data_IF_521888804332
#
_entry.id   IF_521888804332
#
_cell.length_a   1.000
_cell.length_b   1.000
_cell.length_c   1.000
_cell.angle_alpha   90.00
_cell.angle_beta   90.00
_cell.angle_gamma   90.00
#
_symmetry.space_group_name_H-M   'P 1'
#
loop_
_entity.id
_entity.type
_entity.pdbx_description
1 polymer ?
#
# COMPACT_ATOMS: atom_id res chain seq x y z
N UNK A 1 9.85 25.13 -23.23
CA UNK A 1 9.22 24.16 -23.17
C UNK A 1 8.59 24.29 -22.14
N UNK A 2 6.87 25.10 -22.15
CA UNK A 2 5.79 25.23 -21.31
C UNK A 2 5.72 24.33 -20.62
N UNK A 3 5.54 24.24 -19.36
CA UNK A 3 5.57 22.76 -18.47
C UNK A 3 3.64 22.83 -18.24
N UNK A 4 3.72 21.93 -17.90
CA UNK A 4 2.20 21.52 -17.66
C UNK A 4 1.86 22.26 -16.28
N UNK A 5 1.14 22.91 -16.00
CA UNK A 5 0.26 22.86 -14.95
C UNK A 5 -0.51 22.40 -14.05
N UNK A 6 -0.30 21.63 -12.93
CA UNK A 6 -1.57 20.95 -12.48
C UNK A 6 -1.97 22.11 -11.47
N UNK A 7 -3.61 21.14 -12.04
CA UNK A 7 -4.73 22.21 -10.67
C UNK A 7 -5.07 21.51 -9.36
N UNK A 8 -4.39 20.14 -9.25
CA UNK A 8 -4.75 19.28 -8.09
C UNK A 8 -3.21 18.94 -7.77
N UNK A 9 -2.93 19.05 -6.62
CA UNK A 9 -1.33 18.37 -6.17
C UNK A 9 -1.90 16.85 -6.07
N UNK A 10 -0.80 16.45 -6.41
CA UNK A 10 -0.51 14.76 -6.20
C UNK A 10 -0.03 14.68 -4.74
N UNK A 11 -1.20 13.82 -3.96
CA UNK A 11 -0.40 13.23 -2.54
C UNK A 11 0.57 12.20 -3.33
N UNK A 12 2.13 12.63 -1.93
CA UNK A 12 3.04 11.78 -2.35
C UNK A 12 3.28 11.22 -1.25
N UNK A 13 3.44 9.81 -1.46
CA UNK A 13 3.60 8.96 0.27
C UNK A 13 4.87 8.12 -0.34
N UNK A 14 6.17 8.86 0.16
CA UNK A 14 7.14 8.15 0.23
C UNK A 14 7.85 7.25 0.92
N UNK A 15 8.67 6.21 0.35
CA UNK A 15 8.88 4.69 0.85
C UNK A 15 9.92 4.67 1.49
N UNK A 16 10.66 3.50 1.57
CA UNK A 16 11.80 3.11 2.01
C UNK A 16 12.62 2.60 1.36
N UNK A 17 13.79 2.60 1.63
CA UNK A 17 15.09 2.07 0.73
C UNK A 17 15.13 2.30 -0.48
N UNK A 18 15.82 1.64 -1.84
CA UNK A 18 16.02 1.94 -3.26
C UNK A 18 14.58 2.44 -3.48
N UNK A 19 13.45 2.38 -3.38
CA UNK A 19 11.76 2.90 -3.93
C UNK A 19 11.92 4.55 -3.73
N UNK A 20 12.75 5.05 -2.52
CA UNK A 20 12.26 6.36 -1.91
C UNK A 20 13.43 7.32 -3.50
N UNK A 21 14.93 6.26 -3.71
CA UNK A 21 15.18 7.07 -4.72
C UNK A 21 14.86 6.90 -5.22
N UNK A 22 14.22 5.48 -6.21
CA UNK A 22 14.16 5.87 -7.60
C UNK A 22 12.77 6.90 -7.99
N UNK A 23 12.08 6.83 -7.29
CA UNK A 23 11.18 7.94 -7.20
C UNK A 23 11.24 9.52 -7.45
N UNK A 24 12.43 9.88 -7.09
CA UNK A 24 13.37 11.20 -6.33
C UNK A 24 13.94 11.36 -8.27
N UNK A 25 14.61 9.76 -8.51
CA UNK A 25 14.77 10.36 -10.38
C UNK A 25 13.86 10.46 -11.30
N UNK A 26 12.50 9.55 -10.75
CA UNK A 26 11.80 9.99 -11.71
C UNK A 26 11.07 11.18 -11.02
N UNK A 27 11.01 12.02 -10.59
CA UNK A 27 10.39 13.47 -10.39
C UNK A 27 11.51 14.31 -11.29
N UNK A 28 13.03 13.80 -10.67
CA UNK A 28 13.78 14.53 -11.79
C UNK A 28 13.64 15.10 -12.99
N UNK A 29 13.87 13.79 -13.12
CA UNK A 29 14.57 13.97 -14.81
C UNK A 29 13.06 13.06 -15.59
N UNK A 30 11.94 12.92 -15.60
CA UNK A 30 10.53 12.52 -16.30
C UNK A 30 9.64 13.19 -15.79
N UNK A 31 9.60 13.85 -14.43
CA UNK A 31 8.00 14.91 -14.51
C UNK A 31 8.92 16.04 -14.55
N UNK A 32 9.61 16.50 -13.67
CA UNK A 32 9.55 17.92 -13.39
C UNK A 32 10.01 18.56 -14.62
N UNK A 33 10.76 18.11 -15.35
CA UNK A 33 11.27 18.88 -16.75
C UNK A 33 10.28 19.21 -17.68
N UNK A 34 8.93 18.46 -17.45
CA UNK A 34 7.29 18.68 -18.42
C UNK A 34 6.22 19.12 -17.53
N UNK A 35 6.49 19.08 -16.18
CA UNK A 35 5.34 19.49 -15.30
C UNK A 35 5.54 20.09 -14.02
N UNK A 36 4.56 21.33 -13.60
CA UNK A 36 4.94 21.69 -12.91
C UNK A 36 4.19 20.90 -11.82
N UNK A 37 5.05 20.55 -10.63
CA UNK A 37 4.52 19.87 -9.92
C UNK A 37 4.45 19.79 -8.62
N UNK A 38 2.94 20.02 -8.08
CA UNK A 38 2.71 20.10 -7.04
C UNK A 38 2.77 18.75 -6.00
N UNK A 39 2.93 18.72 -5.15
CA UNK A 39 3.00 17.89 -3.70
C UNK A 39 2.24 18.17 -2.60
N UNK A 40 1.56 16.89 -1.57
CA UNK A 40 1.17 17.03 -0.32
C UNK A 40 1.91 15.68 -0.39
N UNK A 41 3.50 16.32 0.65
CA UNK A 41 4.47 15.15 0.81
C UNK A 41 4.13 14.35 2.29
N UNK A 42 4.19 13.25 2.14
CA UNK A 42 4.08 11.88 3.60
C UNK A 42 4.91 11.32 3.26
N UNK A 43 6.15 11.16 4.04
CA UNK A 43 7.28 10.48 4.38
C UNK A 43 6.45 9.17 5.21
N UNK A 44 6.52 7.68 4.84
CA UNK A 44 6.01 6.41 4.75
C UNK A 44 7.30 5.58 5.33
N UNK A 45 7.97 6.29 5.54
CA UNK A 45 9.51 5.65 5.81
C UNK A 45 9.44 4.92 7.04
N UNK A 46 9.89 3.24 7.47
CA UNK A 46 9.54 2.71 8.51
C UNK A 46 9.82 3.33 9.78
N UNK A 47 10.92 4.53 9.87
CA UNK A 47 11.16 5.16 11.27
C UNK A 47 10.45 6.14 11.28
N UNK A 48 10.35 7.11 10.35
CA UNK A 48 8.99 8.11 10.55
C UNK A 48 7.51 7.53 10.72
N UNK A 49 7.38 6.50 10.56
CA UNK A 49 6.26 5.56 10.65
C UNK A 49 6.24 5.42 12.29
N UNK A 50 6.79 4.61 12.80
CA UNK A 50 7.25 4.50 14.05
C UNK A 50 7.48 5.72 14.82
N UNK A 51 7.79 7.23 14.81
CA UNK A 51 7.95 8.38 15.33
C UNK A 51 6.47 8.73 15.59
N UNK A 52 5.95 8.42 14.54
CA UNK A 52 4.25 9.15 14.20
C UNK A 52 3.39 8.11 15.02
N UNK A 53 3.53 6.75 15.20
CA UNK A 53 2.92 6.01 15.78
C UNK A 53 2.05 5.29 15.01
N UNK A 54 2.34 5.18 13.25
CA UNK A 54 1.46 5.15 12.25
C UNK A 54 0.57 6.13 11.71
N UNK A 55 0.65 7.39 12.45
CA UNK A 55 -0.71 7.81 12.31
C UNK A 55 -0.22 8.89 10.78
N UNK A 56 0.90 9.09 10.24
CA UNK A 56 1.26 9.70 8.85
C UNK A 56 0.71 9.23 7.65
N UNK A 57 0.66 7.71 8.36
CA UNK A 57 -0.41 6.43 7.10
C UNK A 57 -2.05 7.01 7.00
N UNK A 58 -2.32 7.15 7.83
CA UNK A 58 -3.75 7.57 8.41
C UNK A 58 -3.76 8.63 7.56
N UNK A 59 -2.78 9.63 7.79
CA UNK A 59 -3.29 11.28 7.42
C UNK A 59 -3.00 11.09 5.70
N UNK A 60 -1.86 10.38 5.33
CA UNK A 60 -1.64 10.08 3.78
C UNK A 60 -2.74 9.76 3.06
N UNK A 61 -3.85 8.86 4.07
CA UNK A 61 -4.82 8.02 3.12
C UNK A 61 -6.05 9.36 3.16
N UNK A 62 -6.19 9.96 4.21
CA UNK A 62 -7.34 10.78 4.20
C UNK A 62 -7.24 12.29 3.48
N UNK A 63 -5.77 12.32 3.29
CA UNK A 63 -5.55 13.16 1.96
C UNK A 63 -5.65 12.58 0.66
N UNK A 64 -5.35 11.79 0.32
CA UNK A 64 -5.77 10.85 -0.93
C UNK A 64 -7.30 10.67 -1.36
N UNK A 65 -8.07 10.59 0.08
CA UNK A 65 -9.44 10.79 -0.62
C UNK A 65 -9.96 11.90 -0.53
N UNK A 66 -9.34 12.76 0.02
CA UNK A 66 -9.45 14.22 -0.39
C UNK A 66 -8.95 15.15 -1.63
N UNK A 67 -7.99 14.84 -2.40
CA UNK A 67 -7.23 15.44 -3.10
C UNK A 67 -7.86 14.35 -4.19
N UNK A 68 -8.07 13.13 -4.20
CA UNK A 68 -8.28 12.19 -5.23
C UNK A 68 -7.58 10.96 -5.99
N UNK A 69 -5.90 11.73 -6.11
CA UNK A 69 -4.81 11.24 -6.41
C UNK A 69 -3.51 10.92 -5.97
N UNK A 70 -2.77 9.81 -5.98
CA UNK A 70 -1.72 9.90 -5.03
C UNK A 70 -0.57 8.75 -5.85
N UNK A 71 0.74 9.25 -5.63
CA UNK A 71 1.75 7.91 -5.58
C UNK A 71 2.25 7.56 -4.47
N UNK A 72 2.36 6.12 -4.60
CA UNK A 72 3.03 5.58 -3.09
C UNK A 72 4.21 4.49 -3.50
N UNK A 73 5.20 4.65 -3.01
CA UNK A 73 6.42 4.39 -3.33
C UNK A 73 6.39 2.85 -2.16
N UNK A 74 7.24 2.14 -2.35
CA UNK A 74 7.29 0.60 -1.43
C UNK A 74 7.83 0.88 0.13
N UNK A 75 7.07 0.01 0.82
CA UNK A 75 7.22 0.58 2.21
C UNK A 75 7.59 -0.71 2.82
N UNK A 76 8.15 -0.71 3.59
CA UNK A 76 8.82 -2.26 4.85
C UNK A 76 7.40 -2.32 5.67
N UNK A 77 6.86 -3.41 5.56
CA UNK A 77 6.07 -4.48 6.73
C UNK A 77 7.14 -5.17 7.64
N UNK A 78 7.56 -4.64 8.78
CA UNK A 78 8.17 -5.26 10.01
C UNK A 78 7.49 -6.53 10.50
N UNK A 79 8.41 -7.79 10.22
CA UNK A 79 8.73 -8.74 10.63
C UNK A 79 9.43 -9.06 12.04
N UNK A 80 9.78 -10.48 12.55
CA UNK A 80 10.44 -10.15 13.81
C UNK A 80 11.75 -9.92 13.35
N UNK A 81 12.24 -10.51 12.16
CA UNK A 81 13.78 -10.43 11.61
C UNK A 81 13.94 -8.95 11.33
N UNK A 82 13.27 -7.95 11.21
CA UNK A 82 13.50 -6.86 10.90
C UNK A 82 13.23 -5.92 11.50
N UNK A 83 12.55 -6.77 13.08
CA UNK A 83 12.70 -6.05 14.53
C UNK A 83 14.21 -5.64 15.17
N UNK A 84 14.86 -6.84 14.55
CA UNK A 84 16.43 -7.04 14.98
C UNK A 84 17.39 -5.99 14.49
N UNK A 85 17.00 -5.42 12.77
CA UNK A 85 17.69 -4.97 12.29
C UNK A 85 17.50 -3.15 12.41
N UNK A 86 16.21 -2.98 12.82
CA UNK A 86 16.20 -1.46 13.00
C UNK A 86 15.41 -1.59 14.90
N UNK A 87 16.35 -1.52 15.71
CA UNK A 87 16.27 -1.34 17.25
C UNK A 87 15.44 -0.25 17.75
N UNK A 88 14.81 0.36 17.18
CA UNK A 88 14.18 1.36 17.72
C UNK A 88 12.96 1.35 17.06
N UNK A 89 12.36 0.10 16.61
CA UNK A 89 11.03 0.06 16.22
C UNK A 89 10.42 -0.19 18.13
N UNK A 90 9.23 0.58 18.05
CA UNK A 90 8.42 0.35 19.46
C UNK A 90 7.67 -0.58 18.72
N UNK A 91 7.41 -0.97 17.93
CA UNK A 91 6.18 -2.18 17.55
C UNK A 91 6.61 -2.48 16.29
N UNK A 92 6.00 -3.98 16.00
CA UNK A 92 5.53 -4.24 14.44
C UNK A 92 4.83 -4.20 13.84
N UNK A 93 5.00 -2.82 13.16
CA UNK A 93 3.45 -1.72 12.45
C UNK A 93 3.22 -2.89 11.04
N UNK A 94 1.62 -2.54 11.21
CA UNK A 94 0.78 -3.33 10.44
C UNK A 94 1.27 -2.71 9.08
N UNK A 95 0.99 -3.29 7.74
CA UNK A 95 1.24 -2.83 6.51
C UNK A 95 0.46 -1.68 6.15
N UNK A 96 1.21 -0.55 5.40
CA UNK A 96 0.35 1.00 5.42
C UNK A 96 -0.47 0.77 3.87
N UNK A 97 -0.46 -0.66 3.50
CA UNK A 97 -1.17 -0.73 2.14
C UNK A 97 -2.40 -1.14 2.72
N UNK A 98 -2.48 -2.29 3.70
CA UNK A 98 -3.63 -2.20 4.45
C UNK A 98 -4.47 -1.26 4.92
N UNK A 99 -4.19 -0.56 5.81
CA UNK A 99 -4.81 0.73 6.43
C UNK A 99 -5.35 2.18 4.95
N UNK A 100 -4.04 2.15 4.23
CA UNK A 100 -4.32 3.38 3.14
C UNK A 100 -5.85 2.65 2.44
N UNK A 101 -5.90 1.19 1.99
CA UNK A 101 -6.59 0.85 1.36
C UNK A 101 -8.36 0.67 1.99
N UNK A 102 -7.92 0.24 3.15
CA UNK A 102 -9.57 0.00 4.53
C UNK A 102 -9.83 1.76 4.60
N UNK A 103 -8.55 2.84 4.46
CA UNK A 103 -9.56 4.21 4.57
C UNK A 103 -9.85 4.26 2.97
N UNK A 104 -9.68 4.07 2.15
CA UNK A 104 -9.80 4.62 0.73
C UNK A 104 -11.23 3.72 0.55
N UNK A 105 -11.46 2.58 1.43
CA UNK A 105 -12.56 1.95 0.71
C UNK A 105 -12.43 1.49 -0.83
N UNK A 106 -13.49 0.41 -1.31
CA UNK A 106 -13.80 0.26 -2.32
C UNK A 106 -12.71 -1.37 -2.80
N UNK A 107 -13.33 -1.28 -4.13
CA UNK A 107 -13.05 -2.53 -4.94
C UNK A 107 -12.14 -2.15 -5.77
N UNK A 108 -10.75 -2.54 -6.25
CA UNK A 108 -10.27 -2.81 -7.54
C UNK A 108 -10.03 -3.93 -8.45
N UNK A 109 -10.36 -3.57 -9.51
CA UNK A 109 -10.84 -4.68 -10.99
C UNK A 109 -9.07 -4.68 -11.59
N UNK A 110 -8.88 -5.46 -11.61
CA UNK A 110 -7.08 -5.71 -12.68
C UNK A 110 -7.86 -6.70 -13.88
N UNK A 111 -7.28 -6.15 -14.74
CA UNK A 111 -7.89 -6.97 -15.98
C UNK A 111 -6.54 -6.78 -17.17
N UNK A 112 -6.11 -7.93 -17.44
CA UNK A 112 -5.07 -8.02 -18.32
C UNK A 112 -4.72 -7.28 -19.69
N UNK A 113 -3.76 -6.32 -19.59
CA UNK A 113 -3.14 -5.83 -20.94
C UNK A 113 -2.86 -6.42 -21.65
N UNK A 114 -3.81 -6.82 -22.85
CA UNK A 114 -2.70 -7.93 -23.58
C UNK A 114 -2.54 -7.11 -24.56
N UNK A 115 -1.35 -7.78 -25.59
CA UNK A 115 -1.05 -6.98 -26.58
C UNK A 115 -0.08 -8.07 -28.22
N UNK A 116 -1.26 -8.11 -29.04
CA UNK A 116 -0.95 -9.13 -30.36
C UNK A 116 -0.14 -9.94 -30.19
N UNK A 117 0.63 -8.92 -30.44
CA UNK A 117 2.15 -9.58 -30.40
C UNK A 117 3.36 -10.45 -29.51
N UNK A 118 2.83 -10.36 -27.81
CA UNK A 118 3.34 -10.84 -27.30
C UNK A 118 2.15 -11.93 -26.79
N UNK A 119 2.66 -13.20 -26.75
CA UNK A 119 1.85 -14.46 -26.83
C UNK A 119 2.07 -14.78 -25.26
N UNK A 120 0.57 -14.99 -24.22
CA UNK A 120 0.52 -14.92 -22.89
C UNK A 120 1.41 -16.13 -22.42
N UNK A 121 1.95 -16.56 -21.27
CA UNK A 121 3.08 -16.95 -20.88
C UNK A 121 1.83 -18.73 -20.72
N UNK A 122 0.82 -18.44 -20.31
CA UNK A 122 -0.14 -19.61 -20.21
C UNK A 122 -0.53 -19.78 -21.56
N UNK A 123 -0.37 -20.73 -22.50
CA UNK A 123 -0.90 -20.59 -23.78
C UNK A 123 -2.45 -20.50 -24.55
N UNK A 124 -2.91 -21.52 -23.05
CA UNK A 124 -4.49 -22.16 -23.03
C UNK A 124 -5.18 -21.17 -22.97
N UNK A 125 -4.70 -19.89 -21.97
CA UNK A 125 -5.96 -18.84 -21.21
C UNK A 125 -6.15 -18.25 -22.58
N UNK A 126 -7.72 -18.30 -23.47
CA UNK A 126 -7.94 -17.18 -24.65
C UNK A 126 -8.64 -16.63 -24.09
N UNK A 127 -9.44 -16.16 -22.40
CA UNK A 127 -10.43 -15.66 -22.08
C UNK A 127 -9.64 -14.73 -21.30
N UNK A 128 -9.71 -13.31 -20.56
CA UNK A 128 -9.51 -12.71 -20.14
C UNK A 128 -9.75 -12.76 -18.60
N UNK A 129 -8.56 -12.62 -17.75
CA UNK A 129 -8.91 -13.08 -16.45
C UNK A 129 -8.92 -12.15 -15.71
N UNK A 130 -10.04 -10.84 -14.68
CA UNK A 130 -10.11 -9.99 -14.15
C UNK A 130 -10.23 -10.56 -12.64
N UNK A 131 -8.94 -9.71 -12.04
CA UNK A 131 -8.82 -9.97 -10.79
C UNK A 131 -9.21 -9.07 -10.02
N UNK A 132 -10.06 -9.15 -8.76
CA UNK A 132 -11.02 -8.12 -7.80
C UNK A 132 -9.62 -8.31 -6.47
N UNK A 133 -9.63 -6.97 -6.05
CA UNK A 133 -9.20 -7.20 -4.55
C UNK A 133 -10.27 -6.07 -3.74
N UNK A 134 -10.65 -6.93 -2.66
CA UNK A 134 -11.59 -5.21 -1.66
C UNK A 134 -10.65 -4.98 -0.87
N UNK A 135 -10.72 -4.01 -0.34
CA UNK A 135 -10.03 -2.98 0.62
C UNK A 135 -9.85 -3.50 2.11
N UNK A 136 -11.05 -4.49 2.36
CA UNK A 136 -11.09 -5.04 3.58
C UNK A 136 -10.63 -6.69 3.37
N UNK A 137 -9.72 -6.99 2.27
CA UNK A 137 -9.00 -8.25 2.01
C UNK A 137 -9.03 -9.10 3.85
N UNK A 138 -9.40 -9.99 3.54
CA UNK A 138 -8.95 -11.19 5.28
C UNK A 138 -7.78 -11.46 5.54
N UNK A 139 -6.73 -11.14 4.53
CA UNK A 139 -5.39 -11.32 4.68
C UNK A 139 -4.53 -10.15 5.61
N UNK A 140 -5.18 -9.24 5.90
CA UNK A 140 -5.09 -8.31 7.00
C UNK A 140 -5.30 -8.08 8.26
N UNK A 141 -6.34 -8.80 8.33
CA UNK A 141 -7.38 -8.98 9.31
C UNK A 141 -7.51 -10.45 9.96
N UNK A 142 -6.95 -11.59 9.47
CA UNK A 142 -6.90 -12.42 9.81
C UNK A 142 -6.09 -13.02 10.76
N UNK A 143 -6.96 -14.00 11.64
CA UNK A 143 -6.48 -14.47 13.08
C UNK A 143 -5.76 -15.77 12.68
N UNK A 144 -4.70 -16.37 13.21
CA UNK A 144 -4.11 -17.42 12.78
C UNK A 144 -4.15 -18.11 14.07
N UNK A 145 -4.24 -19.56 13.96
CA UNK A 145 -4.20 -20.68 15.24
C UNK A 145 -3.38 -21.83 14.33
N UNK A 146 -2.53 -22.25 15.61
CA UNK A 146 -1.30 -23.33 15.41
C UNK A 146 -1.77 -24.18 15.68
N UNK A 147 -2.04 -25.33 15.86
CA UNK A 147 -2.76 -26.68 16.44
C UNK A 147 -0.99 -27.81 16.36
N UNK A 148 -1.18 -28.21 17.31
CA UNK A 148 -0.16 -29.02 17.11
C UNK A 148 -0.17 -30.67 17.39
N UNK A 149 -1.46 -30.95 17.48
CA UNK A 149 -1.98 -32.27 17.44
C UNK A 149 -3.68 -31.84 16.61
N UNK A 150 -3.75 -33.05 16.33
CA UNK A 150 -5.66 -33.05 16.47
C UNK A 150 -6.94 -32.57 17.33
N UNK A 151 -7.26 -31.96 17.08
CA UNK A 151 -8.39 -31.27 18.20
C UNK A 151 -9.37 -30.90 17.79
N UNK A 152 -10.24 -30.34 18.70
CA UNK A 152 -11.35 -29.52 18.81
C UNK A 152 -11.30 -28.14 19.16
N UNK A 153 -11.66 -27.31 17.53
CA UNK A 153 -11.36 -25.77 17.87
C UNK A 153 -12.82 -25.32 17.92
N UNK A 154 -13.48 -24.58 19.34
CA UNK A 154 -14.81 -23.99 19.51
C UNK A 154 -14.24 -22.66 19.62
N UNK A 155 -15.10 -22.34 18.73
CA UNK A 155 -15.49 -19.87 19.04
C UNK A 155 -16.78 -19.66 19.64
N UNK A 156 -16.51 -19.30 20.54
CA UNK A 156 -18.23 -18.40 21.53
C UNK A 156 -18.25 -17.39 21.46
N UNK A 157 -19.37 -16.43 20.66
CA UNK A 157 -19.04 -14.86 21.48
C UNK A 157 -20.25 -15.17 22.43
N UNK A 158 -19.86 -14.05 23.40
CA UNK A 158 -21.08 -13.79 24.55
C UNK A 158 -21.16 -12.39 24.68
N UNK A 159 -22.09 -11.89 24.38
CA UNK A 159 -22.32 -10.37 24.65
C UNK A 159 -22.39 -9.55 25.81
N UNK A 160 -22.99 -8.45 25.85
CA UNK A 160 -23.24 -8.26 27.06
C UNK A 160 -24.53 -8.77 27.66
N UNK A 161 -25.60 -8.63 26.66
CA UNK A 161 -26.67 -9.32 26.96
C UNK A 161 -27.02 -10.62 26.96
N UNK A 162 -26.23 -11.17 27.02
CA UNK A 162 -26.01 -13.09 27.18
C UNK A 162 -26.03 -13.86 26.01
#
# INVERSE_FOLDING_TARGET
MEKIKMTTPLVEMDGDEMTRILWQMIKDELITPFVDLKTEYYDLGLLHRNETKDQVTVDSANATKRLGVAVKCATITPNKQRMEEYPELTEMWKSPNGTIRSILDGTVFRTPITIDAIKPVVKNWEKPITIARHAYGDVYKSVDMYTTEPGTCTMTFKGESG
#
